data_IF_614929620378
#
_entry.id   IF_614929620378
#
_cell.length_a   1.000
_cell.length_b   1.000
_cell.length_c   1.000
_cell.angle_alpha   90.00
_cell.angle_beta   90.00
_cell.angle_gamma   90.00
#
_symmetry.space_group_name_H-M   'P 1'
#
loop_
_entity.id
_entity.type
_entity.pdbx_description
1 polymer ?
#
# COMPACT_ATOMS: atom_id res chain seq x y z
N UNK A 1 26.49 40.79 -34.00
CA UNK A 1 27.63 39.77 -32.78
C UNK A 1 26.46 39.30 -32.38
N UNK A 2 25.20 38.89 -32.74
CA UNK A 2 24.26 38.32 -31.83
C UNK A 2 23.62 36.64 -32.70
N UNK A 3 24.75 35.66 -32.41
CA UNK A 3 24.23 34.38 -32.43
C UNK A 3 24.29 33.11 -31.62
N UNK A 4 25.12 33.33 -30.51
CA UNK A 4 25.87 32.75 -30.10
C UNK A 4 25.15 32.07 -28.49
N UNK A 5 23.87 32.29 -28.10
CA UNK A 5 23.38 31.85 -27.31
C UNK A 5 22.24 31.20 -27.67
N UNK A 6 21.93 29.93 -27.85
CA UNK A 6 21.18 28.76 -27.54
C UNK A 6 21.75 27.40 -28.34
N UNK A 7 22.27 26.91 -27.55
CA UNK A 7 22.57 25.14 -27.83
C UNK A 7 23.06 25.02 -26.34
N UNK A 8 22.15 25.23 -25.28
CA UNK A 8 22.77 24.41 -24.08
C UNK A 8 21.78 22.88 -24.30
N UNK A 9 22.86 21.77 -24.38
CA UNK A 9 22.54 20.51 -24.79
C UNK A 9 21.22 20.15 -23.91
N UNK A 10 19.77 19.73 -24.51
CA UNK A 10 18.68 19.42 -24.26
C UNK A 10 18.93 17.96 -23.96
N UNK A 11 19.58 17.45 -22.78
CA UNK A 11 19.85 16.16 -22.48
C UNK A 11 18.33 15.62 -22.70
N UNK A 12 18.54 14.21 -23.62
CA UNK A 12 17.56 13.70 -24.14
C UNK A 12 17.18 12.77 -23.65
N UNK A 13 16.49 13.28 -22.02
CA UNK A 13 15.83 12.53 -21.73
C UNK A 13 15.15 11.18 -21.96
N UNK A 14 15.14 10.31 -21.66
CA UNK A 14 14.66 9.40 -22.53
C UNK A 14 13.25 8.83 -22.63
N UNK A 15 12.62 8.90 -23.98
CA UNK A 15 11.39 8.89 -24.40
C UNK A 15 10.17 7.85 -23.58
N UNK A 16 9.85 8.49 -22.68
CA UNK A 16 9.11 7.19 -21.65
C UNK A 16 8.00 6.94 -22.23
N UNK A 17 7.97 5.92 -23.14
CA UNK A 17 6.91 4.80 -23.36
C UNK A 17 5.92 4.23 -22.64
N UNK A 18 5.20 4.64 -22.57
CA UNK A 18 3.34 4.70 -21.88
C UNK A 18 2.73 3.13 -22.80
N UNK A 19 2.96 2.25 -22.17
CA UNK A 19 1.98 1.26 -22.04
C UNK A 19 0.46 0.55 -21.47
N UNK A 20 0.13 1.51 -20.97
CA UNK A 20 -1.06 1.75 -20.36
C UNK A 20 -2.02 0.77 -20.19
N UNK A 21 -2.66 0.32 -21.87
CA UNK A 21 -3.66 -0.62 -22.11
C UNK A 21 -3.25 -1.65 -22.08
N UNK A 22 -1.73 -2.17 -22.03
CA UNK A 22 -1.30 -3.69 -22.22
C UNK A 22 -1.25 -3.97 -20.74
N UNK A 23 -0.65 -3.02 -19.56
CA UNK A 23 0.09 -2.99 -18.36
C UNK A 23 -1.25 -2.82 -17.66
N UNK A 24 -2.60 -2.28 -18.27
CA UNK A 24 -3.33 -2.09 -16.81
C UNK A 24 -4.20 -3.64 -16.34
N UNK A 25 -4.54 -4.82 -17.27
CA UNK A 25 -5.23 -6.11 -16.94
C UNK A 25 -3.99 -6.89 -15.73
N UNK A 26 -2.55 -6.75 -15.94
CA UNK A 26 -1.96 -7.04 -15.26
C UNK A 26 -1.77 -6.12 -13.62
N UNK A 27 -2.38 -4.98 -13.81
CA UNK A 27 -1.97 -4.23 -12.45
C UNK A 27 -3.39 -4.65 -12.15
N UNK A 28 -4.35 -5.13 -12.31
CA UNK A 28 -5.71 -4.52 -12.28
C UNK A 28 -5.94 -6.25 -11.42
N UNK A 29 -5.33 -7.12 -12.69
CA UNK A 29 -5.47 -8.46 -11.73
C UNK A 29 -4.80 -9.00 -10.42
N UNK A 30 -3.80 -8.59 -10.29
CA UNK A 30 -2.71 -8.20 -9.17
C UNK A 30 -3.49 -8.22 -7.80
N UNK A 31 -3.80 -6.73 -8.29
CA UNK A 31 -4.88 -5.60 -6.95
C UNK A 31 -5.87 -6.75 -6.92
N UNK A 32 -6.72 -7.63 -7.44
CA UNK A 32 -7.97 -7.87 -7.63
C UNK A 32 -7.73 -9.02 -6.42
N UNK A 33 -6.55 -9.96 -7.10
CA UNK A 33 -6.23 -10.63 -6.59
C UNK A 33 -5.10 -10.62 -4.69
N UNK A 34 -4.93 -9.70 -4.58
CA UNK A 34 -4.51 -9.23 -3.45
C UNK A 34 -5.81 -9.08 -2.64
N UNK A 35 -6.43 -7.71 -2.66
CA UNK A 35 -7.53 -7.33 -2.17
C UNK A 35 -8.36 -9.17 -1.90
N UNK A 36 -8.74 -9.42 -2.40
CA UNK A 36 -9.50 -10.99 -2.36
C UNK A 36 -8.82 -11.57 -1.33
N UNK A 37 -7.37 -11.76 -1.45
CA UNK A 37 -6.76 -12.71 -0.61
C UNK A 37 -6.74 -11.83 1.14
N UNK A 38 -6.49 -10.99 0.88
CA UNK A 38 -6.41 -9.78 2.50
C UNK A 38 -7.48 -9.33 2.93
N UNK A 39 -8.64 -8.86 2.36
CA UNK A 39 -10.04 -8.25 3.06
C UNK A 39 -10.50 -9.77 3.44
N UNK A 40 -10.84 -11.22 3.38
CA UNK A 40 -10.90 -12.19 3.82
C UNK A 40 -10.57 -12.82 4.87
N UNK A 41 -9.62 -12.88 4.58
CA UNK A 41 -8.53 -12.87 5.80
C UNK A 41 -8.50 -12.22 7.23
N UNK A 42 -8.45 -10.86 6.93
CA UNK A 42 -8.62 -10.05 7.56
C UNK A 42 -10.06 -9.72 8.43
N UNK A 43 -11.10 -9.66 7.82
CA UNK A 43 -12.51 -9.72 7.91
C UNK A 43 -13.12 -10.84 9.16
N UNK A 44 -12.84 -12.38 8.47
CA UNK A 44 -12.71 -12.93 9.81
C UNK A 44 -11.64 -13.35 10.55
N UNK A 45 -10.64 -12.26 11.11
CA UNK A 45 -9.47 -12.76 11.81
C UNK A 45 -9.54 -12.86 13.20
N UNK A 46 -11.09 -12.15 13.78
CA UNK A 46 -11.17 -12.16 14.97
C UNK A 46 -11.82 -13.46 15.50
N UNK A 47 -12.96 -13.88 14.55
CA UNK A 47 -13.02 -15.74 14.60
C UNK A 47 -12.19 -16.50 14.88
N UNK A 48 -11.17 -16.24 13.98
CA UNK A 48 -10.38 -17.18 13.76
C UNK A 48 -8.66 -17.11 15.13
N UNK A 49 -9.25 -16.03 16.18
CA UNK A 49 -7.91 -15.85 16.73
C UNK A 49 -9.35 -16.61 18.11
N UNK A 50 -9.97 -16.06 18.39
CA UNK A 50 -10.84 -16.39 19.14
C UNK A 50 -11.41 -18.53 19.31
N UNK A 51 -11.74 -18.70 17.93
CA UNK A 51 -11.67 -20.12 17.85
C UNK A 51 -10.54 -21.13 17.64
N UNK A 52 -9.26 -20.60 17.08
CA UNK A 52 -8.33 -21.59 16.87
C UNK A 52 -7.44 -21.24 17.91
N UNK A 53 -7.14 -19.78 18.16
CA UNK A 53 -6.04 -19.76 19.13
C UNK A 53 -6.45 -19.39 20.45
N UNK A 54 -7.57 -19.88 20.88
CA UNK A 54 -8.39 -19.86 21.79
C UNK A 54 -8.07 -18.45 22.84
N UNK A 55 -7.99 -17.50 22.18
CA UNK A 55 -7.96 -15.87 22.92
C UNK A 55 -8.90 -14.73 23.27
N UNK A 56 -8.58 -14.81 24.38
CA UNK A 56 -10.25 -14.13 24.82
C UNK A 56 -10.60 -12.82 24.20
N UNK A 57 -12.03 -12.92 23.89
CA UNK A 57 -12.52 -11.64 22.76
C UNK A 57 -12.12 -10.54 23.04
N UNK A 58 -11.46 -10.27 24.08
CA UNK A 58 -10.91 -8.71 24.43
C UNK A 58 -9.75 -8.80 24.03
N UNK A 59 -8.34 -9.67 23.82
CA UNK A 59 -7.25 -9.84 23.76
C UNK A 59 -7.20 -9.98 22.10
N UNK A 60 -7.91 -10.55 21.67
CA UNK A 60 -8.19 -10.42 19.89
C UNK A 60 -8.79 -9.14 19.56
N UNK A 61 -9.66 -8.67 20.10
CA UNK A 61 -10.08 -7.04 19.70
C UNK A 61 -8.98 -6.49 19.79
N UNK A 62 -7.92 -5.82 20.70
CA UNK A 62 -7.32 -5.41 21.01
C UNK A 62 -5.99 -5.45 20.24
N UNK A 63 -5.67 -6.40 19.80
CA UNK A 63 -4.84 -7.04 18.63
C UNK A 63 -5.09 -6.28 17.54
N UNK A 64 -6.31 -6.86 16.87
CA UNK A 64 -7.02 -6.47 15.44
C UNK A 64 -6.79 -5.09 15.11
N UNK A 65 -7.03 -4.21 16.21
CA UNK A 65 -7.55 -2.81 16.72
C UNK A 65 -5.95 -1.71 16.61
N UNK A 66 -4.72 -2.70 17.20
CA UNK A 66 -3.22 -2.37 17.17
C UNK A 66 -2.88 -2.89 15.69
N UNK A 67 -3.08 -3.82 15.31
CA UNK A 67 -2.88 -4.40 13.85
C UNK A 67 -3.06 -3.25 12.52
N UNK A 68 -4.56 -2.54 12.74
CA UNK A 68 -5.20 -1.63 12.10
C UNK A 68 -4.37 -0.22 11.95
N UNK A 69 -4.11 0.14 13.33
CA UNK A 69 -3.63 1.23 13.71
C UNK A 69 -2.14 1.47 13.22
N UNK A 70 -1.20 0.55 13.60
CA UNK A 70 -0.19 0.16 12.99
C UNK A 70 0.31 0.19 11.39
N UNK A 71 -0.58 -0.53 10.63
CA UNK A 71 -1.28 -0.78 9.17
C UNK A 71 -1.07 0.93 8.78
N UNK A 72 -2.30 1.80 9.61
CA UNK A 72 -2.37 3.07 8.64
C UNK A 72 -1.64 3.50 8.90
N UNK A 73 -0.59 4.16 10.36
CA UNK A 73 0.77 4.64 10.27
C UNK A 73 1.91 4.06 9.41
N UNK A 74 2.36 2.58 9.55
CA UNK A 74 3.39 2.18 8.63
C UNK A 74 3.24 3.03 7.15
N UNK A 75 1.61 3.12 6.46
CA UNK A 75 1.13 3.45 4.99
C UNK A 75 2.03 4.92 4.83
N UNK A 76 1.70 5.46 6.24
CA UNK A 76 2.66 6.81 5.55
C UNK A 76 3.88 6.81 5.73
N UNK A 77 4.69 5.76 6.36
CA UNK A 77 6.35 5.54 6.51
C UNK A 77 6.58 4.74 5.00
N UNK A 78 6.02 4.26 4.22
CA UNK A 78 5.63 3.29 3.06
C UNK A 78 5.78 4.34 2.12
N UNK A 79 4.66 5.20 2.10
CA UNK A 79 4.31 6.44 1.27
C UNK A 79 6.21 7.27 0.82
N UNK A 80 6.36 7.51 2.19
CA UNK A 80 7.55 8.30 2.13
C UNK A 80 8.80 7.44 1.52
N UNK A 81 8.81 6.57 2.17
CA UNK A 81 10.02 5.84 1.69
C UNK A 81 10.13 5.52 0.04
N UNK A 82 8.64 5.07 -0.39
CA UNK A 82 8.64 5.15 -2.09
C UNK A 82 8.92 6.48 -3.16
N UNK A 83 8.57 7.53 -2.48
CA UNK A 83 8.28 8.55 -2.87
C UNK A 83 9.96 9.57 -2.85
N UNK A 84 10.98 8.25 -1.96
CA UNK A 84 11.78 9.20 -1.95
C UNK A 84 13.13 8.02 -1.95
N UNK A 85 13.37 6.98 -1.75
CA UNK A 85 14.71 5.85 -1.89
C UNK A 85 14.20 4.78 -3.14
N UNK A 86 12.73 4.10 -2.84
CA UNK A 86 12.68 2.80 -3.50
C UNK A 86 12.14 3.34 -5.15
N UNK A 87 11.26 4.08 -5.17
CA UNK A 87 10.59 3.81 -6.14
C UNK A 87 9.20 3.04 -6.09
N UNK A 88 8.07 3.43 -7.00
CA UNK A 88 6.66 2.85 -6.63
C UNK A 88 6.95 1.28 -7.42
N UNK A 89 7.37 1.14 -8.13
CA UNK A 89 7.43 -0.59 -8.86
C UNK A 89 8.16 -1.16 -7.57
N UNK A 90 9.76 -0.61 -7.20
CA UNK A 90 10.57 -1.83 -5.99
C UNK A 90 9.33 -1.72 -4.99
N UNK A 91 9.17 -0.65 -4.47
CA UNK A 91 8.09 -0.82 -3.13
C UNK A 91 6.94 -1.81 -3.46
N UNK A 92 6.24 -1.67 -4.34
CA UNK A 92 5.18 -2.79 -4.78
C UNK A 92 5.44 -3.89 -4.85
N UNK A 93 6.29 -4.23 -5.32
CA UNK A 93 7.22 -5.83 -5.47
C UNK A 93 7.88 -6.02 -4.07
N UNK A 94 8.18 -5.59 -3.02
CA UNK A 94 8.75 -5.99 -2.26
C UNK A 94 7.25 -6.16 -1.16
N UNK A 95 6.53 -5.10 -1.29
CA UNK A 95 5.38 -5.33 -0.61
C UNK A 95 4.69 -6.18 -0.25
N UNK A 96 4.31 -6.78 -2.02
CA UNK A 96 3.50 -7.66 -2.26
C UNK A 96 4.08 -9.00 -1.92
N UNK A 97 5.45 -9.46 -2.27
CA UNK A 97 6.06 -10.45 -2.00
C UNK A 97 5.75 -10.30 0.05
N UNK A 98 6.35 -9.30 0.68
CA UNK A 98 5.80 -9.58 1.99
C UNK A 98 4.66 -9.53 2.54
N UNK A 99 3.11 -9.24 1.63
CA UNK A 99 1.97 -9.77 2.05
C UNK A 99 1.98 -11.23 2.14
N UNK A 100 2.05 -11.39 0.61
CA UNK A 100 2.68 -13.23 0.67
C UNK A 100 3.32 -14.24 1.42
N UNK A 101 4.30 -13.24 2.17
CA UNK A 101 4.76 -14.34 3.46
C UNK A 101 3.60 -14.24 4.65
N UNK A 102 3.06 -12.60 4.58
CA UNK A 102 2.52 -12.69 5.85
C UNK A 102 1.17 -14.03 6.27
N UNK A 103 0.26 -13.59 4.66
CA UNK A 103 -0.71 -14.77 4.66
C UNK A 103 -0.52 -16.25 4.73
N UNK A 104 1.08 -16.43 4.02
CA UNK A 104 1.50 -17.79 4.32
C UNK A 104 1.19 -18.63 5.93
N UNK A 105 2.54 -17.36 6.36
CA UNK A 105 2.26 -17.70 8.24
C UNK A 105 1.56 -17.52 8.54
N UNK A 106 0.39 -16.99 8.45
CA UNK A 106 -0.92 -17.23 9.19
C UNK A 106 -1.56 -18.33 8.44
N UNK A 107 -1.66 -18.50 6.90
CA UNK A 107 -1.93 -20.06 6.61
C UNK A 107 -0.95 -20.93 7.35
N UNK A 108 -0.01 -21.14 7.21
CA UNK A 108 0.91 -22.17 8.07
C UNK A 108 -0.13 -22.48 9.76
N UNK A 109 0.00 -21.22 10.29
CA UNK A 109 -0.69 -21.46 11.75
C UNK A 109 -2.03 -22.10 11.87
N UNK A 110 -3.01 -22.49 10.30
CA UNK A 110 -3.92 -23.38 10.23
C UNK A 110 -3.74 -24.75 10.08
N UNK A 111 -2.72 -24.93 9.15
CA UNK A 111 -2.52 -25.92 8.54
C UNK A 111 -1.79 -26.78 9.46
N UNK A 112 -1.15 -26.13 10.22
CA UNK A 112 0.60 -26.91 11.20
C UNK A 112 -0.18 -27.29 12.85
N UNK A 113 -0.60 -28.10 12.99
CA UNK A 113 -1.34 -28.40 14.68
C UNK A 113 -0.46 -27.97 15.31
N UNK A 114 0.73 -28.23 15.64
CA UNK A 114 1.74 -27.51 16.38
C UNK A 114 2.14 -25.97 16.47
N UNK A 115 1.61 -25.07 15.41
CA UNK A 115 1.43 -23.71 15.34
C UNK A 115 0.53 -23.09 16.25
N UNK A 116 -0.70 -23.97 16.41
CA UNK A 116 -2.32 -23.43 17.38
C UNK A 116 -1.95 -24.22 18.47
N UNK A 117 -2.51 -23.72 19.59
CA UNK A 117 -2.98 -24.57 20.73
C UNK A 117 -4.22 -25.88 20.45
N UNK A 118 -3.92 -26.92 21.13
CA UNK A 118 -5.00 -27.66 20.91
C UNK A 118 -6.10 -27.04 21.13
N UNK A 119 -7.51 -27.98 20.04
CA UNK A 119 -8.45 -27.56 20.18
C UNK A 119 -9.77 -27.74 21.68
N UNK A 120 -9.85 -26.76 22.01
CA UNK A 120 -10.35 -26.59 23.43
C UNK A 120 -12.12 -26.96 22.72
N UNK A 121 -12.45 -27.68 23.63
CA UNK A 121 -14.39 -27.88 23.93
C UNK A 121 -14.88 -26.91 24.61
N UNK A 122 -15.90 -26.47 24.68
CA UNK A 122 -16.31 -25.13 25.36
C UNK A 122 -16.61 -25.81 26.87
N UNK A 123 -16.34 -26.97 26.98
CA UNK A 123 -16.83 -27.35 28.56
C UNK A 123 -15.25 -28.19 29.18
N UNK A 124 -14.48 -28.11 28.79
CA UNK A 124 -13.36 -28.09 29.64
C UNK A 124 -13.15 -26.91 30.03
N UNK A 125 -12.61 -26.88 31.10
CA UNK A 125 -12.19 -25.80 32.46
C UNK A 125 -11.13 -25.47 32.51
N UNK A 126 -10.01 -25.98 31.43
CA UNK A 126 -8.95 -25.34 31.61
C UNK A 126 -8.71 -24.97 29.75
N UNK A 127 -8.58 -24.48 29.31
CA UNK A 127 -8.51 -24.35 27.99
C UNK A 127 -6.83 -23.34 28.27
N UNK A 128 -5.89 -24.17 27.61
CA UNK A 128 -4.14 -23.23 27.42
C UNK A 128 -4.57 -22.25 26.35
N UNK A 129 -4.36 -20.87 27.14
CA UNK A 129 -3.94 -20.03 25.61
C UNK A 129 -2.84 -20.64 24.99
N UNK A 130 -2.55 -19.90 23.95
CA UNK A 130 -0.91 -20.03 22.50
C UNK A 130 0.24 -19.93 23.77
N UNK A 131 1.01 -20.75 23.58
CA UNK A 131 2.48 -20.63 24.08
C UNK A 131 3.40 -19.65 23.11
N UNK A 132 4.21 -18.85 24.18
CA UNK A 132 4.53 -17.94 23.61
C UNK A 132 5.37 -17.85 22.33
N UNK A 133 5.60 -18.91 21.60
CA UNK A 133 6.11 -19.18 20.48
C UNK A 133 5.24 -19.18 19.45
N UNK A 134 4.32 -19.91 19.32
CA UNK A 134 2.98 -19.83 18.91
C UNK A 134 2.42 -18.51 18.56
N UNK A 135 2.26 -17.59 19.52
CA UNK A 135 2.18 -15.79 19.57
C UNK A 135 3.41 -15.36 18.75
N UNK A 136 4.55 -15.77 18.60
CA UNK A 136 5.39 -15.23 18.26
C UNK A 136 5.28 -15.04 16.47
N UNK A 137 5.12 -16.17 16.15
CA UNK A 137 4.90 -16.91 14.96
C UNK A 137 3.78 -15.82 14.15
N UNK A 138 2.66 -16.15 15.25
CA UNK A 138 1.38 -15.88 14.67
C UNK A 138 2.19 -13.97 14.26
N UNK A 139 2.56 -13.60 15.53
CA UNK A 139 2.76 -11.60 15.25
C UNK A 139 4.44 -11.46 14.30
N UNK A 140 4.72 -12.36 14.00
CA UNK A 140 5.45 -12.46 13.06
C UNK A 140 4.61 -12.40 11.11
N UNK A 141 3.69 -12.79 11.58
CA UNK A 141 2.67 -13.26 10.01
C UNK A 141 1.64 -11.22 9.85
N UNK A 142 1.36 -10.98 11.09
CA UNK A 142 1.20 -10.20 11.43
C UNK A 142 1.71 -8.39 10.87
N UNK A 143 3.49 -8.98 11.32
CA UNK A 143 4.46 -8.08 11.35
C UNK A 143 4.50 -7.83 9.79
N UNK A 144 4.71 -9.35 8.64
CA UNK A 144 4.78 -9.04 7.46
C UNK A 144 3.73 -8.47 6.82
N UNK A 145 2.31 -8.64 6.97
CA UNK A 145 1.23 -8.22 6.35
C UNK A 145 1.56 -6.67 6.73
N UNK A 146 1.98 -5.77 7.87
CA UNK A 146 1.65 -4.88 8.12
C UNK A 146 2.77 -3.91 6.80
N UNK A 147 4.10 -4.45 6.60
CA UNK A 147 5.16 -4.04 5.98
C UNK A 147 4.43 -4.32 4.11
N UNK A 148 3.58 -5.13 4.20
CA UNK A 148 2.70 -5.24 2.92
C UNK A 148 1.90 -4.08 2.49
N UNK A 149 1.14 -4.15 3.32
CA UNK A 149 0.19 -3.04 3.20
C UNK A 149 0.62 -1.72 3.42
N UNK A 150 1.57 -1.30 4.01
CA UNK A 150 2.73 -0.28 4.13
C UNK A 150 3.13 0.00 2.79
N UNK A 151 3.24 -0.74 1.65
CA UNK A 151 4.18 -0.45 0.50
C UNK A 151 2.53 -0.22 -0.20
N UNK A 152 1.88 -1.05 -0.33
CA UNK A 152 0.75 -1.73 -1.11
C UNK A 152 -0.24 -0.49 -1.62
N UNK A 153 -0.57 -0.46 -0.16
CA UNK A 153 -1.83 0.89 -0.28
C UNK A 153 -1.44 2.53 -0.75
N UNK A 154 -0.63 2.79 -0.29
CA UNK A 154 -0.30 4.25 -0.92
C UNK A 154 0.52 4.22 -2.53
N UNK A 155 0.87 3.47 -3.07
CA UNK A 155 1.73 3.11 -3.98
C UNK A 155 0.95 2.23 -5.14
N UNK A 156 -0.12 1.93 -5.16
CA UNK A 156 -0.56 1.15 -6.10
C UNK A 156 -1.75 1.66 -7.11
N UNK A 157 -2.38 2.39 -6.68
CA UNK A 157 -3.11 3.41 -7.49
C UNK A 157 -2.67 4.26 -8.22
N UNK A 158 -1.20 5.20 -7.48
CA UNK A 158 -0.47 5.81 -8.57
C UNK A 158 0.15 4.83 -9.67
N UNK A 159 0.76 3.94 -9.15
CA UNK A 159 1.78 3.26 -9.91
C UNK A 159 0.70 2.71 -11.37
N UNK A 160 -0.63 2.62 -10.82
CA UNK A 160 -1.48 2.12 -11.93
C UNK A 160 -1.65 3.40 -12.79
N UNK A 161 -2.18 4.56 -12.43
CA UNK A 161 -1.85 5.91 -12.86
C UNK A 161 -1.30 5.99 -13.64
N UNK A 162 0.22 5.87 -13.23
CA UNK A 162 2.05 6.09 -13.81
C UNK A 162 1.93 5.93 -15.31
N UNK A 163 1.08 4.66 -15.54
CA UNK A 163 0.92 3.70 -16.78
C UNK A 163 0.30 3.89 -17.91
N UNK A 164 -0.05 5.22 -17.91
CA UNK A 164 -0.92 5.82 -19.08
C UNK A 164 -0.32 7.84 -18.81
N UNK A 165 0.14 8.32 -20.23
CA UNK A 165 0.25 9.65 -20.66
C UNK A 165 -0.67 10.89 -20.61
N UNK A 166 -0.37 11.45 -18.84
CA UNK A 166 -1.20 12.22 -18.55
C UNK A 166 -1.49 13.75 -19.46
N UNK A 167 -0.44 13.94 -20.70
CA UNK A 167 -0.26 15.30 -21.23
C UNK A 167 -1.49 14.39 -22.38
N UNK A 168 -1.75 13.60 -22.53
CA UNK A 168 -2.27 13.14 -23.98
C UNK A 168 -4.04 12.89 -23.45
N UNK A 169 -4.95 13.40 -24.46
CA UNK A 169 -6.38 13.27 -24.39
C UNK A 169 -6.59 11.65 -24.13
N UNK A 170 -5.96 10.74 -24.96
CA UNK A 170 -5.94 9.15 -25.25
C UNK A 170 -5.65 8.71 -23.53
N UNK A 171 -4.35 9.42 -22.84
CA UNK A 171 -3.92 8.75 -21.80
C UNK A 171 -4.78 8.81 -20.73
N UNK A 172 -4.78 10.52 -20.33
CA UNK A 172 -6.11 10.75 -19.65
C UNK A 172 -7.66 9.68 -19.71
N UNK A 173 -8.02 9.74 -20.91
CA UNK A 173 -9.16 9.01 -20.73
C UNK A 173 -8.77 7.40 -20.46
N UNK A 174 -7.46 7.05 -20.69
CA UNK A 174 -7.13 5.14 -19.77
C UNK A 174 -7.27 5.65 -18.80
N UNK A 175 -6.75 6.42 -18.04
CA UNK A 175 -6.60 6.59 -16.56
C UNK A 175 -7.96 7.02 -15.57
N UNK A 176 -9.42 7.59 -16.24
CA UNK A 176 -10.59 7.13 -15.78
C UNK A 176 -11.26 6.02 -16.04
N UNK A 177 -10.78 5.45 -17.44
CA UNK A 177 -11.41 3.68 -17.45
C UNK A 177 -10.36 2.83 -16.42
N UNK A 178 -9.34 3.22 -15.77
CA UNK A 178 -8.35 2.35 -15.21
C UNK A 178 -9.14 2.60 -13.43
N UNK A 179 -9.76 3.81 -13.43
CA UNK A 179 -10.14 4.02 -11.62
C UNK A 179 -11.45 3.23 -11.86
N UNK A 180 -12.19 3.36 -12.84
CA UNK A 180 -13.37 2.88 -13.24
C UNK A 180 -12.96 1.40 -12.75
N UNK A 181 -12.22 0.88 -13.78
CA UNK A 181 -12.35 -1.07 -13.51
C UNK A 181 -11.64 -1.12 -12.52
N UNK A 182 -10.85 -0.37 -11.60
CA UNK A 182 -10.21 -0.70 -9.97
C UNK A 182 -10.89 -0.91 -9.54
N UNK A 183 -12.25 -0.20 -9.10
CA UNK A 183 -13.15 0.48 -7.86
C UNK A 183 -14.28 -0.76 -8.24
N UNK A 184 -14.76 -1.12 -9.93
CA UNK A 184 -15.86 -2.18 -10.14
C UNK A 184 -14.86 -3.43 -9.41
N UNK A 185 -14.01 -3.80 -9.56
CA UNK A 185 -13.03 -4.62 -10.01
C UNK A 185 -12.61 -5.25 -7.93
N UNK A 186 -12.78 -4.30 -7.29
CA UNK A 186 -12.50 -4.08 -5.87
C UNK A 186 -13.70 -4.42 -5.01
N UNK A 187 -14.83 -3.61 -5.66
CA UNK A 187 -16.01 -3.66 -4.93
C UNK A 187 -16.50 -5.07 -5.37
N UNK A 188 -15.73 -5.83 -6.75
CA UNK A 188 -16.50 -7.14 -6.37
C UNK A 188 -15.97 -8.10 -6.25
N UNK A 189 -14.43 -8.25 -5.92
CA UNK A 189 -13.57 -8.97 -4.85
C UNK A 189 -13.65 -8.85 -3.63
N UNK A 190 -13.84 -7.53 -2.73
CA UNK A 190 -14.71 -7.17 -1.25
C UNK A 190 -15.87 -8.06 -1.36
N UNK A 191 -16.85 -8.27 -2.37
CA UNK A 191 -17.75 -9.12 -2.14
C UNK A 191 -17.42 -10.56 -1.87
N UNK A 192 -17.34 -10.91 -2.99
CA UNK A 192 -16.91 -12.59 -2.99
C UNK A 192 -15.84 -12.77 -1.72
N UNK A 193 -15.26 -12.22 -1.00
CA UNK A 193 -13.83 -12.28 -0.14
C UNK A 193 -14.68 -12.39 1.33
N UNK A 194 -15.75 -11.82 1.43
CA UNK A 194 -16.29 -11.68 2.59
C UNK A 194 -17.53 -12.51 2.42
N UNK A 195 -18.24 -13.23 1.50
CA UNK A 195 -19.23 -14.11 1.39
C UNK A 195 -18.57 -15.92 1.15
N UNK A 196 -17.92 -15.57 0.17
CA UNK A 196 -17.00 -17.04 -0.40
C UNK A 196 -15.84 -17.27 0.60
N UNK A 197 -15.49 -16.56 0.94
CA UNK A 197 -13.97 -16.90 1.35
C UNK A 197 -14.25 -16.79 2.93
N UNK A 198 -15.14 -15.95 3.58
CA UNK A 198 -15.31 -16.41 4.93
C UNK A 198 -16.37 -17.44 4.97
N UNK A 199 -17.28 -17.84 4.30
CA UNK A 199 -18.34 -18.79 4.38
C UNK A 199 -17.00 -20.37 4.29
N UNK A 200 -16.09 -20.54 3.68
CA UNK A 200 -15.23 -21.89 3.89
C UNK A 200 -13.96 -21.40 5.25
N UNK A 201 -14.04 -20.38 5.89
CA UNK A 201 -12.88 -20.23 7.00
C UNK A 201 -14.21 -20.89 7.95
N UNK A 202 -15.81 -20.08 7.89
CA UNK A 202 -16.09 -20.21 9.35
C UNK A 202 -16.80 -21.66 9.17
N UNK A 203 -17.14 -22.26 7.92
CA UNK A 203 -17.99 -23.73 7.85
C UNK A 203 -17.30 -24.62 7.40
N UNK A 204 -16.27 -24.66 6.99
CA UNK A 204 -15.39 -25.81 5.95
C UNK A 204 -14.16 -26.46 7.15
N UNK A 205 -13.41 -25.45 6.91
CA UNK A 205 -12.17 -25.65 7.92
C UNK A 205 -11.22 -24.25 7.71
N UNK A 206 -10.47 -23.96 8.59
CA UNK A 206 -9.35 -22.65 9.02
C UNK A 206 -8.51 -22.79 7.59
N UNK A 207 -7.49 -24.05 7.74
CA UNK A 207 -6.80 -24.39 6.76
C UNK A 207 -7.10 -24.63 5.36
N UNK A 208 -8.41 -25.11 4.84
CA UNK A 208 -8.40 -24.63 3.34
C UNK A 208 -8.68 -22.95 3.27
N UNK A 209 -9.66 -22.33 4.54
CA UNK A 209 -9.86 -20.77 4.66
C UNK A 209 -8.78 -20.20 4.32
N UNK A 210 -7.82 -20.21 4.78
CA UNK A 210 -6.97 -19.83 4.82
C UNK A 210 -5.57 -20.08 3.71
N UNK A 211 -5.85 -21.15 3.07
CA UNK A 211 -5.04 -22.04 1.89
C UNK A 211 -5.10 -20.86 0.91
N UNK A 212 -6.63 -20.65 0.83
CA UNK A 212 -7.27 -20.03 -0.74
C UNK A 212 -6.65 -18.07 -1.00
N UNK A 213 -6.88 -17.64 0.39
CA UNK A 213 -6.19 -16.41 0.33
C UNK A 213 -4.52 -16.73 0.30
N UNK A 214 -4.05 -17.08 0.66
CA UNK A 214 -2.55 -17.64 0.43
C UNK A 214 -2.50 -17.71 -1.26
N UNK A 215 -2.92 -18.51 -1.68
CA UNK A 215 -2.93 -18.99 -3.10
C UNK A 215 -3.11 -17.90 -3.62
N UNK A 216 -4.48 -17.26 -3.56
CA UNK A 216 -4.84 -15.50 -4.74
C UNK A 216 -3.38 -14.84 -4.30
N UNK A 217 -3.04 -14.60 -3.08
CA UNK A 217 -2.07 -13.65 -2.98
C UNK A 217 -0.73 -13.82 -3.82
N UNK A 218 -0.33 -15.62 -3.77
CA UNK A 218 0.65 -15.81 -4.71
C UNK A 218 0.10 -15.38 -6.10
N UNK A 219 -0.73 -15.68 -7.10
CA UNK A 219 -1.14 -15.54 -8.12
C UNK A 219 -0.88 -13.78 -8.63
N UNK A 220 -1.68 -13.08 -7.63
CA UNK A 220 -1.15 -11.35 -7.25
C UNK A 220 -0.04 -11.45 -7.60
N UNK A 221 1.23 -12.09 -7.12
CA UNK A 221 2.42 -11.77 -6.80
C UNK A 221 2.94 -12.33 -8.21
N UNK A 222 3.13 -13.47 -8.66
CA UNK A 222 2.84 -13.59 -9.82
C UNK A 222 2.91 -13.31 -11.22
N UNK A 223 1.57 -12.82 -11.39
CA UNK A 223 0.95 -11.80 -12.02
C UNK A 223 1.41 -10.21 -12.47
N UNK A 224 1.99 -9.47 -11.07
CA UNK A 224 2.78 -8.55 -10.96
C UNK A 224 3.75 -8.95 -11.63
N UNK A 225 4.76 -9.61 -11.34
CA UNK A 225 5.96 -9.99 -11.87
C UNK A 225 6.47 -10.83 -13.19
N UNK A 226 5.21 -10.86 -13.67
CA UNK A 226 4.72 -11.17 -15.39
C UNK A 226 4.71 -10.11 -16.48
N UNK A 227 4.66 -9.03 -15.48
CA UNK A 227 3.75 -7.55 -15.88
C UNK A 227 4.88 -6.79 -16.11
N UNK A 228 6.43 -7.17 -15.06
CA UNK A 228 7.31 -6.00 -15.05
C UNK A 228 8.05 -5.76 -16.23
N UNK A 229 8.23 -6.15 -17.76
CA UNK A 229 8.72 -5.61 -19.01
C UNK A 229 7.94 -4.83 -19.45
N UNK A 230 6.81 -4.45 -19.12
CA UNK A 230 5.57 -3.47 -20.08
C UNK A 230 5.00 -2.59 -18.61
N UNK A 231 5.62 -2.55 -17.70
CA UNK A 231 5.54 -1.58 -16.34
C UNK A 231 6.34 -0.27 -17.15
N UNK A 232 5.59 0.81 -16.50
CA UNK A 232 6.90 2.12 -16.95
C UNK A 232 6.95 2.13 -14.83
N UNK A 233 8.24 2.77 -15.34
CA UNK A 233 8.52 3.12 -13.84
C UNK A 233 9.52 4.57 -13.74
N UNK A 234 8.15 5.17 -12.82
CA UNK A 234 8.51 6.73 -12.46
C UNK A 234 9.52 6.99 -11.53
N UNK A 235 10.63 7.54 -11.38
CA UNK A 235 11.71 7.87 -10.67
C UNK A 235 11.37 8.47 -9.85
N UNK A 236 11.60 8.54 -8.53
CA UNK A 236 11.15 9.10 -7.33
C UNK A 236 11.64 10.55 -7.36
N UNK A 237 10.39 11.10 -6.86
CA UNK A 237 11.07 13.23 -7.27
C UNK A 237 10.81 12.99 -5.79
N UNK A 238 11.65 12.62 -5.00
CA UNK A 238 11.37 13.25 -3.46
C UNK A 238 9.78 13.17 -2.78
N UNK A 239 9.76 13.43 -1.34
CA UNK A 239 8.45 13.12 -1.06
C UNK A 239 8.42 14.81 -0.65
N UNK A 240 6.51 14.85 -0.36
CA UNK A 240 6.35 16.36 -0.07
C UNK A 240 6.73 16.58 1.72
N UNK A 241 6.43 15.55 2.41
CA UNK A 241 6.86 15.75 4.02
C UNK A 241 8.38 16.16 4.12
N UNK A 242 9.09 15.70 2.97
CA UNK A 242 10.68 16.41 3.47
C UNK A 242 10.00 18.11 3.38
N UNK A 243 9.52 18.36 2.55
CA UNK A 243 9.52 19.81 2.26
C UNK A 243 9.00 20.09 3.17
N UNK A 244 7.69 20.11 3.95
CA UNK A 244 7.10 20.08 5.20
C UNK A 244 7.79 19.98 6.31
N UNK A 245 8.82 19.27 6.43
CA UNK A 245 9.94 19.69 7.76
C UNK A 245 10.97 20.38 7.97
N UNK A 246 11.46 20.50 6.35
CA UNK A 246 11.88 21.53 6.31
C UNK A 246 11.45 23.16 6.08
N UNK A 247 10.40 23.42 5.88
CA UNK A 247 9.32 24.81 5.94
C UNK A 247 9.83 24.76 7.79
N UNK A 248 8.95 23.60 8.68
CA UNK A 248 9.20 23.82 10.02
C UNK A 248 10.17 24.30 10.40
N UNK A 249 11.32 23.57 10.51
CA UNK A 249 12.36 23.44 10.61
C UNK A 249 13.24 25.18 10.54
N UNK A 250 13.23 25.39 9.25
CA UNK A 250 13.24 26.77 8.51
C UNK A 250 12.34 27.98 9.67
N UNK A 251 11.21 28.05 9.83
CA UNK A 251 10.24 28.51 10.60
C UNK A 251 10.94 28.70 12.04
N UNK A 252 11.29 27.41 12.53
CA UNK A 252 11.16 27.44 14.37
C UNK A 252 12.81 28.43 14.23
N UNK A 253 13.79 27.98 13.13
CA UNK A 253 15.21 28.11 13.22
C UNK A 253 15.04 30.29 13.05
N UNK A 254 14.28 30.13 12.43
CA UNK A 254 14.40 31.50 11.71
C UNK A 254 12.87 32.35 12.74
N UNK A 255 12.55 31.99 13.97
CA UNK A 255 11.65 32.47 14.51
C UNK A 255 11.79 34.08 15.21
N UNK A 256 13.80 34.05 15.55
CA UNK A 256 14.09 35.26 16.20
C UNK A 256 14.44 36.34 15.25
N UNK A 257 14.32 36.05 14.11
CA UNK A 257 15.14 37.03 12.65
C UNK A 257 14.26 38.03 12.61
N UNK A 258 14.66 39.41 12.61
CA UNK A 258 13.80 39.90 11.90
C UNK A 258 13.34 39.84 10.81
N UNK A 259 12.06 40.27 10.38
CA UNK A 259 11.39 40.14 9.57
C UNK A 259 12.14 40.84 8.19
N UNK A 260 12.12 40.87 7.17
CA UNK A 260 13.11 41.41 6.02
C UNK A 260 11.86 42.10 5.27
N UNK A 261 12.12 43.45 5.19
CA UNK A 261 11.27 44.22 4.11
C UNK A 261 11.39 44.39 2.70
N UNK A 262 11.04 44.36 1.68
CA UNK A 262 10.44 43.90 0.68
C UNK A 262 10.12 42.58 -0.09
N UNK A 263 8.94 42.42 -1.07
CA UNK A 263 7.51 42.47 -0.24
C UNK A 263 7.48 40.85 -0.53
N UNK A 264 6.33 40.19 0.70
CA UNK A 264 5.94 38.75 1.23
C UNK A 264 5.72 37.73 -0.38
N UNK A 265 5.29 38.49 -1.13
CA UNK A 265 4.57 37.49 -2.62
C UNK A 265 6.01 36.95 -3.25
N UNK A 266 7.45 37.68 -3.07
CA UNK A 266 8.46 37.18 -3.96
C UNK A 266 8.78 36.02 -3.45
N UNK A 267 8.90 35.72 -2.13
CA UNK A 267 9.31 34.74 -1.30
C UNK A 267 8.62 33.27 -1.50
N UNK A 268 7.74 33.47 -1.59
CA UNK A 268 6.89 31.86 -2.50
C UNK A 268 6.77 32.04 -3.42
N UNK A 269 7.42 32.02 -4.35
CA UNK A 269 7.42 31.98 -5.68
C UNK A 269 8.54 31.45 -6.35
N UNK A 270 9.07 30.28 -5.14
CA UNK A 270 10.35 29.10 -5.71
C UNK A 270 9.46 27.82 -6.13
N UNK A 271 9.21 27.61 -7.48
CA UNK A 271 8.66 25.75 -8.05
C UNK A 271 9.53 25.65 -8.42
N UNK A 272 10.03 24.39 -8.04
CA UNK A 272 10.45 23.52 -8.98
C UNK A 272 10.67 23.29 -10.00
N UNK A 273 11.45 23.42 -10.93
CA UNK A 273 11.26 22.98 -12.65
C UNK A 273 10.63 21.64 -12.96
N UNK A 274 10.61 20.71 -11.84
CA UNK A 274 9.63 19.48 -12.04
C UNK A 274 8.47 19.17 -11.21
N UNK A 275 8.01 20.07 -10.63
CA UNK A 275 6.87 20.45 -10.04
C UNK A 275 5.06 20.48 -10.88
N UNK A 276 4.76 19.50 -10.78
CA UNK A 276 3.30 19.48 -11.27
C UNK A 276 2.51 20.43 -10.74
N UNK A 277 2.47 21.38 -9.81
CA UNK A 277 1.52 21.93 -9.04
C UNK A 277 1.27 23.22 -9.40
N UNK A 278 0.28 23.39 -9.87
CA UNK A 278 -0.27 25.00 -10.05
C UNK A 278 -0.22 26.32 -9.20
N UNK A 279 0.44 27.16 -9.43
CA UNK A 279 0.65 27.96 -8.72
C UNK A 279 -1.21 28.92 -8.56
N UNK A 280 -1.04 28.80 -6.82
CA UNK A 280 -2.40 29.08 -6.05
C UNK A 280 -1.99 30.59 -5.93
N UNK A 281 -3.45 30.85 -6.66
CA UNK A 281 -3.44 32.57 -6.54
C UNK A 281 -3.67 33.23 -5.00
N UNK A 282 -3.01 34.45 -4.42
CA UNK A 282 -2.80 34.84 -3.12
C UNK A 282 -4.43 35.54 -3.14
N UNK A 283 -5.16 35.15 -1.91
CA UNK A 283 -6.48 35.33 -1.46
C UNK A 283 -6.26 36.19 -0.34
N UNK A 284 -6.67 37.44 0.29
CA UNK A 284 -6.45 38.37 1.08
C UNK A 284 -7.51 38.03 2.40
N UNK A 285 -7.86 36.48 2.11
CA UNK A 285 -8.88 36.68 3.21
C UNK A 285 -8.53 36.03 4.88
N UNK A 286 -7.91 35.63 5.13
CA UNK A 286 -6.76 35.27 6.69
C UNK A 286 -6.10 36.28 6.69
N UNK A 287 -6.39 37.52 7.36
CA UNK A 287 -5.06 38.52 7.65
C UNK A 287 -5.36 38.40 9.45
#
# INVERSE_FOLDING_TARGET
>A
MEKTLKKVEENEKPEIKYRGVKAMPFIIGNETFEKLGTIGTLSNLLVYLTTVFNMSTITATMLITVFNGTTNFATLLGAFLCDTYFGRYNTLGFATVASFLGLLVIQLTAAIKELHPPHCKAKDTSCHGPSPWQTAFLLMGFGLLVVGAAGIRPCNLAFGADQFNPNTESGKRGINSFFNWYFFTYTFAQMVSLTLIVYVQSNVSWSIGLAIPAALMLMSCVLFFIGTKIYVRVKPQGSPFLSLAQVIVAAIRKRKLKQPEPPFGSLLRYVPADSINSILPHTNQFR
#
